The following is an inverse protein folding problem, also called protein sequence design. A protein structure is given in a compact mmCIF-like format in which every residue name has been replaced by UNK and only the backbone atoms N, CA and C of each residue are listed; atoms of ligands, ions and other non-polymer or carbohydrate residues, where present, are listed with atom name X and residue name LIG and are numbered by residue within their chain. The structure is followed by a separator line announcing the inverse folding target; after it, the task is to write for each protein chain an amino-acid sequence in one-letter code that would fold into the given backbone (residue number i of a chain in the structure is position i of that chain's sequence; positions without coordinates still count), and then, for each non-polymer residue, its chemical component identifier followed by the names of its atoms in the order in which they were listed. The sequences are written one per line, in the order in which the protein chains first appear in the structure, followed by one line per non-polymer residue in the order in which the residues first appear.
data_IF_102114973592
#
_entry.id   IF_102114973592
#
_cell.length_a   1.000
_cell.length_b   1.000
_cell.length_c   1.000
_cell.angle_alpha   90.00
_cell.angle_beta   90.00
_cell.angle_gamma   90.00
#
_symmetry.space_group_name_H-M   'P 1'
#
loop_
_entity.id
_entity.type
_entity.pdbx_description
1 polymer ?
#
# COMPACT_ATOMS: atom_id res chain seq x y z
N UNK A 1 8.64 33.46 12.70
CA UNK A 1 8.79 32.02 13.70
C UNK A 1 7.44 32.20 14.78
N UNK A 2 6.50 31.20 14.47
CA UNK A 2 5.86 30.94 15.24
C UNK A 2 6.03 30.36 16.31
N UNK A 3 5.18 30.68 17.65
CA UNK A 3 5.49 30.68 19.36
C UNK A 3 5.39 28.82 19.26
N UNK A 4 5.65 27.92 18.67
CA UNK A 4 5.42 26.38 18.62
C UNK A 4 6.94 26.13 18.45
N UNK A 5 7.78 26.64 18.52
CA UNK A 5 8.90 26.34 18.12
C UNK A 5 10.18 26.29 19.32
N UNK A 6 9.77 27.03 20.42
CA UNK A 6 10.68 27.43 21.46
C UNK A 6 10.63 25.40 22.07
N UNK A 7 11.93 25.04 21.97
CA UNK A 7 12.17 24.50 22.65
C UNK A 7 12.24 24.47 24.22
N UNK A 8 11.85 23.55 24.94
CA UNK A 8 12.10 23.33 26.20
C UNK A 8 12.98 22.76 26.23
N UNK A 9 13.48 23.88 27.73
CA UNK A 9 15.38 23.50 27.58
C UNK A 9 15.05 22.74 28.98
N UNK A 10 14.12 22.69 30.03
CA UNK A 10 14.10 21.79 30.85
C UNK A 10 13.90 20.16 30.78
N UNK A 11 13.45 20.17 29.42
CA UNK A 11 13.77 18.37 28.64
C UNK A 11 14.52 17.97 27.68
N UNK A 12 15.34 18.90 27.23
CA UNK A 12 16.59 18.96 26.23
C UNK A 12 17.82 18.23 27.39
N UNK A 13 17.82 18.77 28.66
CA UNK A 13 18.69 17.75 29.53
C UNK A 13 18.40 16.96 29.96
N UNK A 14 17.24 15.99 29.94
CA UNK A 14 16.65 14.55 30.61
C UNK A 14 16.21 13.43 29.80
N UNK A 15 16.91 13.96 28.25
CA UNK A 15 17.07 13.22 27.63
C UNK A 15 18.02 13.20 26.34
N UNK A 16 19.45 12.49 26.26
CA UNK A 16 20.30 12.41 25.88
C UNK A 16 20.19 12.27 24.43
N UNK A 17 20.47 13.09 23.09
CA UNK A 17 20.31 12.77 21.69
C UNK A 17 20.33 11.65 20.91
N UNK A 18 21.42 10.87 21.92
CA UNK A 18 21.40 9.32 21.20
C UNK A 18 20.42 8.59 21.43
N UNK A 19 19.71 8.89 22.73
CA UNK A 19 18.33 8.25 22.68
C UNK A 19 17.41 8.72 21.81
N UNK A 20 16.91 9.91 21.80
CA UNK A 20 15.96 10.42 21.04
C UNK A 20 16.37 10.36 19.51
N UNK A 21 17.88 10.05 19.00
CA UNK A 21 17.82 9.51 17.69
C UNK A 21 17.89 8.13 17.74
N UNK A 22 17.44 7.22 18.57
CA UNK A 22 17.39 5.16 18.32
C UNK A 22 15.69 5.45 18.76
N UNK A 23 14.74 6.76 18.80
CA UNK A 23 13.28 6.32 18.31
C UNK A 23 13.34 6.27 16.89
N UNK A 24 12.56 4.92 16.87
CA UNK A 24 12.15 4.39 15.21
C UNK A 24 10.48 4.36 15.48
N UNK A 25 9.66 5.10 15.83
CA UNK A 25 8.05 5.10 16.08
C UNK A 25 7.64 4.90 15.14
N UNK A 26 6.07 4.07 14.88
CA UNK A 26 5.58 3.79 13.57
C UNK A 26 5.09 5.35 12.85
N UNK A 27 5.13 5.55 11.77
CA UNK A 27 4.84 6.67 11.02
C UNK A 27 5.76 7.68 10.88
N UNK A 28 7.10 7.76 11.71
CA UNK A 28 7.90 8.65 11.19
C UNK A 28 9.40 8.21 10.65
N UNK A 29 9.90 8.72 9.85
CA UNK A 29 11.53 7.93 9.58
C UNK A 29 12.32 7.85 10.08
N UNK A 30 13.21 6.89 9.51
CA UNK A 30 14.71 6.46 10.73
C UNK A 30 15.31 7.80 10.82
N UNK A 31 15.81 8.46 12.14
CA UNK A 31 16.80 9.23 12.38
C UNK A 31 17.83 9.23 11.34
N UNK A 32 18.65 8.13 10.91
CA UNK A 32 19.64 8.12 9.69
C UNK A 32 18.51 8.19 8.12
N UNK A 33 18.39 8.86 7.22
CA UNK A 33 17.83 7.82 6.31
C UNK A 33 18.94 7.67 5.20
N UNK A 34 19.74 6.80 4.67
CA UNK A 34 20.60 6.55 3.56
C UNK A 34 19.82 6.16 2.04
N UNK A 35 19.82 6.88 1.30
CA UNK A 35 19.43 6.78 0.33
C UNK A 35 20.38 6.80 -0.67
N UNK A 36 20.33 6.08 -1.98
CA UNK A 36 21.18 5.95 -3.25
C UNK A 36 20.01 6.10 -4.74
N UNK A 37 21.09 7.01 -5.57
CA UNK A 37 20.28 7.17 -6.90
C UNK A 37 19.77 5.82 -7.54
N UNK A 38 18.49 5.66 -7.76
CA UNK A 38 17.78 4.28 -8.50
C UNK A 38 17.14 3.41 -7.14
N UNK A 39 17.18 3.35 -5.91
CA UNK A 39 16.10 2.73 -4.88
C UNK A 39 14.86 3.17 -4.79
N UNK A 40 14.33 2.46 -4.81
CA UNK A 40 12.47 2.69 -4.55
C UNK A 40 12.65 2.71 -3.14
N UNK A 41 11.23 4.00 -2.95
CA UNK A 41 11.16 4.53 -1.62
C UNK A 41 9.36 4.28 -1.78
N UNK A 42 9.08 4.72 -0.29
CA UNK A 42 7.43 5.00 -0.31
C UNK A 42 6.98 6.08 0.42
N UNK A 43 6.23 6.87 0.58
CA UNK A 43 5.87 8.17 0.95
C UNK A 43 5.30 7.85 2.56
N UNK A 44 5.44 8.33 3.18
CA UNK A 44 5.26 8.06 4.60
C UNK A 44 3.50 9.30 5.39
N UNK A 45 3.51 10.60 4.38
CA UNK A 45 2.58 11.38 4.48
C UNK A 45 2.60 11.80 3.37
N UNK A 46 1.01 12.02 3.43
CA UNK A 46 0.51 12.54 2.37
C UNK A 46 1.04 14.30 2.61
N UNK A 47 1.68 15.15 0.91
CA UNK A 47 1.77 16.36 0.95
C UNK A 47 1.60 16.67 -0.06
N UNK A 48 1.36 16.39 -1.33
CA UNK A 48 0.28 16.90 -2.40
C UNK A 48 -0.64 16.07 -3.23
N UNK A 49 -1.66 15.36 -1.89
CA UNK A 49 -2.56 14.19 -2.87
C UNK A 49 -3.29 14.82 -4.02
N UNK A 50 -3.36 15.81 -4.76
CA UNK A 50 -3.70 16.08 -6.32
C UNK A 50 -2.46 15.66 -7.12
N UNK A 51 -1.51 15.74 -6.72
CA UNK A 51 -0.26 15.58 -7.74
C UNK A 51 0.20 14.28 -7.19
N UNK A 52 -0.75 12.98 -7.09
CA UNK A 52 -0.09 11.85 -6.23
C UNK A 52 0.80 11.86 -5.41
N UNK A 53 1.17 12.43 -4.66
CA UNK A 53 2.04 13.02 -3.27
C UNK A 53 0.77 12.20 -2.49
N UNK A 54 0.87 11.10 -2.16
CA UNK A 54 -0.34 10.29 -0.93
C UNK A 54 0.67 9.73 -0.06
N UNK A 55 0.29 9.37 0.85
CA UNK A 55 0.83 8.56 1.77
C UNK A 55 0.84 7.21 1.11
N UNK A 56 1.58 5.62 1.04
CA UNK A 56 2.20 5.10 0.45
C UNK A 56 2.67 4.91 -1.08
N UNK A 57 2.31 6.21 -1.50
CA UNK A 57 3.25 6.10 -3.34
C UNK A 57 4.56 5.46 -3.09
N UNK A 58 4.60 5.01 -4.65
CA UNK A 58 6.12 4.35 -4.25
C UNK A 58 6.58 5.25 -5.51
N UNK A 59 8.03 5.39 -5.11
CA UNK A 59 8.65 6.44 -6.43
C UNK A 59 10.23 5.91 -6.34
N UNK A 60 10.53 5.92 -7.61
CA UNK A 60 12.23 5.84 -7.35
C UNK A 60 13.41 6.91 -7.74
N UNK A 61 13.98 7.62 -6.67
CA UNK A 61 15.17 7.99 -6.60
C UNK A 61 15.89 8.54 -7.87
N UNK A 62 15.59 9.39 -8.34
CA UNK A 62 16.49 10.00 -9.85
C UNK A 62 17.50 10.62 -9.23
N UNK A 63 17.60 12.12 -8.29
CA UNK A 63 18.25 12.65 -7.49
C UNK A 63 18.56 12.51 -6.29
N UNK A 64 19.35 13.11 -5.50
CA UNK A 64 19.66 13.05 -4.04
C UNK A 64 20.55 14.82 -4.12
N UNK A 65 20.11 16.09 -3.36
CA UNK A 65 20.09 16.75 -2.63
C UNK A 65 19.99 17.02 -1.36
N UNK A 66 20.95 17.92 -0.66
CA UNK A 66 20.90 18.01 0.24
C UNK A 66 19.68 18.47 1.41
N UNK A 67 18.49 19.22 0.44
CA UNK A 67 17.47 19.29 0.75
C UNK A 67 16.10 18.89 0.26
N UNK A 68 16.83 18.45 -0.92
CA UNK A 68 15.24 18.01 -1.67
C UNK A 68 15.95 16.59 -2.10
N UNK A 69 14.64 15.30 -2.81
CA UNK A 69 15.05 14.34 -3.50
C UNK A 69 13.90 14.79 -4.46
N UNK A 70 14.96 14.32 -5.74
CA UNK A 70 14.17 14.20 -7.15
C UNK A 70 14.11 12.71 -7.41
N UNK A 71 12.32 12.48 -7.32
CA UNK A 71 12.04 11.07 -7.39
C UNK A 71 11.10 10.90 -8.85
N UNK A 72 10.63 9.48 -9.02
CA UNK A 72 10.00 9.04 -10.42
C UNK A 72 8.75 8.50 -9.76
N UNK A 73 7.66 8.57 -10.30
CA UNK A 73 6.39 8.36 -9.13
C UNK A 73 6.13 7.04 -10.17
N UNK A 74 6.00 5.92 -9.18
CA UNK A 74 5.92 3.86 -9.93
C UNK A 74 4.00 4.24 -9.49
N UNK A 75 3.48 4.68 -8.77
CA UNK A 75 2.02 4.49 -8.57
C UNK A 75 1.11 4.57 -9.83
N UNK A 76 0.13 3.93 -9.73
CA UNK A 76 -0.94 4.10 -10.87
C UNK A 76 -1.78 5.45 -10.63
N UNK A 77 -1.78 6.28 -11.65
CA UNK A 77 -2.41 7.41 -12.03
C UNK A 77 -1.47 8.59 -12.12
N UNK A 78 -0.63 8.78 -11.74
CA UNK A 78 0.80 9.48 -11.89
C UNK A 78 1.98 8.99 -12.07
N UNK A 79 2.05 7.90 -12.67
CA UNK A 79 3.13 7.12 -13.00
C UNK A 79 4.06 7.90 -14.22
N UNK A 80 5.71 7.73 -14.14
CA UNK A 80 6.54 8.61 -14.71
C UNK A 80 6.49 9.99 -14.78
N UNK A 81 5.21 10.55 -13.85
CA UNK A 81 5.78 11.76 -13.21
C UNK A 81 6.73 12.49 -12.22
N UNK A 82 7.81 13.68 -13.02
CA UNK A 82 8.62 13.51 -11.55
C UNK A 82 8.18 14.80 -10.82
N UNK A 83 8.60 14.52 -9.50
CA UNK A 83 8.50 14.99 -8.23
C UNK A 83 9.90 15.24 -7.40
N UNK A 84 9.33 16.38 -6.31
CA UNK A 84 10.26 16.69 -5.45
C UNK A 84 9.95 16.56 -3.85
N UNK A 85 10.62 16.40 -3.42
CA UNK A 85 10.31 15.51 -2.01
C UNK A 85 11.32 16.20 -1.05
N UNK A 86 10.86 17.22 -0.17
CA UNK A 86 11.42 18.31 0.45
C UNK A 86 11.44 17.59 1.58
N UNK A 87 12.17 18.20 2.76
CA UNK A 87 12.55 17.97 4.60
C UNK A 87 11.04 18.47 4.73
N UNK A 88 10.40 17.13 5.52
CA UNK A 88 9.05 18.25 6.68
C UNK A 88 9.48 18.18 8.10
N UNK A 89 8.60 18.48 8.80
CA UNK A 89 8.49 18.34 10.06
C UNK A 89 7.65 17.58 10.67
N UNK A 90 7.69 16.27 11.26
CA UNK A 90 7.03 15.03 11.72
C UNK A 90 6.68 15.02 13.16
N UNK A 91 5.43 15.01 13.45
CA UNK A 91 5.42 14.44 14.72
C UNK A 91 4.26 13.03 14.48
N UNK A 92 4.90 11.94 15.39
CA UNK A 92 4.61 10.93 15.51
C UNK A 92 2.95 10.72 15.96
N UNK A 93 1.87 10.49 15.40
CA UNK A 93 0.86 10.39 15.31
C UNK A 93 -0.03 9.49 16.87
N UNK A 94 1.24 8.60 17.45
CA UNK A 94 0.56 8.11 19.25
C UNK A 94 2.12 7.74 19.29
N UNK A 95 2.68 8.27 20.69
CA UNK A 95 3.87 7.72 21.24
C UNK A 95 3.04 8.13 22.72
N UNK A 96 3.72 6.46 23.31
CA UNK A 96 3.44 7.23 24.72
C UNK A 96 4.78 7.62 25.39
N UNK A 97 5.22 8.57 25.36
CA UNK A 97 6.54 9.46 25.39
C UNK A 97 5.66 10.57 26.40
N UNK A 98 6.76 10.56 27.29
CA UNK A 98 6.35 11.31 28.36
C UNK A 98 6.41 13.25 27.75
N UNK A 99 6.64 13.24 26.76
CA UNK A 99 6.91 14.42 26.00
C UNK A 99 7.03 14.61 24.24
N UNK A 100 6.41 15.78 23.60
CA UNK A 100 6.51 15.69 22.31
C UNK A 100 7.12 15.77 21.87
N UNK A 101 7.74 14.82 20.53
CA UNK A 101 8.58 15.03 19.94
C UNK A 101 8.29 15.43 18.46
N UNK A 102 9.15 16.22 17.78
CA UNK A 102 9.25 16.52 16.28
C UNK A 102 10.47 16.41 15.50
N UNK A 103 10.16 15.62 14.63
CA UNK A 103 11.54 14.97 13.59
C UNK A 103 11.37 15.81 12.35
N UNK A 104 12.37 16.87 11.89
CA UNK A 104 12.32 17.40 10.62
C UNK A 104 13.40 16.34 9.40
N UNK A 105 12.16 15.52 8.68
CA UNK A 105 13.35 14.93 7.88
C UNK A 105 12.48 14.24 6.44
N UNK A 106 12.98 13.70 5.68
CA UNK A 106 12.64 13.35 4.32
C UNK A 106 11.33 12.34 4.77
N UNK A 107 9.82 12.40 4.48
CA UNK A 107 8.86 12.00 5.05
C UNK A 107 8.86 10.33 4.21
N UNK A 108 10.20 9.53 3.88
CA UNK A 108 10.34 8.14 3.13
C UNK A 108 10.68 7.39 3.86
N UNK A 109 10.45 6.19 3.00
CA UNK A 109 11.47 4.88 3.63
C UNK A 109 11.55 3.66 2.46
N UNK A 110 13.12 3.30 2.40
CA UNK A 110 13.12 2.67 1.99
C UNK A 110 12.26 0.97 1.16
N UNK A 111 11.74 0.93 0.26
CA UNK A 111 10.37 0.06 -0.26
C UNK A 111 11.06 -1.26 -1.60
N UNK A 112 12.14 -1.55 -1.07
CA UNK A 112 11.96 -2.85 -1.57
C UNK A 112 10.99 -3.96 -1.09
N UNK A 113 10.72 -4.26 -0.30
CA UNK A 113 10.03 -5.33 0.29
C UNK A 113 8.80 -4.09 1.14
N UNK A 114 7.23 -4.85 1.03
CA UNK A 114 6.23 -4.05 1.36
C UNK A 114 5.54 -5.42 1.81
N UNK A 115 4.53 -5.15 3.04
CA UNK A 115 3.69 -5.85 4.01
C UNK A 115 2.23 -6.66 2.41
N UNK A 116 2.16 -7.29 3.28
CA UNK A 116 0.74 -7.77 1.87
C UNK A 116 -0.57 -6.47 2.48
N UNK A 117 -0.44 -6.29 3.40
CA UNK A 117 -1.46 -5.26 3.68
C UNK A 117 -1.07 -3.56 2.97
N UNK A 118 0.11 -3.69 2.77
CA UNK A 118 0.52 -2.71 2.23
C UNK A 118 0.49 -2.44 0.66
N UNK A 119 0.49 -3.51 0.16
CA UNK A 119 0.54 -4.22 -1.35
C UNK A 119 -0.60 -3.76 -1.64
N UNK A 120 -1.78 -3.61 -1.05
CA UNK A 120 -2.99 -3.64 -1.39
C UNK A 120 -3.33 -2.32 -2.18
N UNK A 121 -4.19 -2.71 -3.53
CA UNK A 121 -4.58 -1.65 -4.41
C UNK A 121 -3.37 -1.62 -5.32
N UNK A 122 -1.87 -2.03 -5.05
CA UNK A 122 -0.65 -1.39 -6.02
C UNK A 122 -0.44 -2.65 -7.26
N UNK A 123 -0.50 -2.43 -8.58
CA UNK A 123 -0.58 -3.51 -9.11
C UNK A 123 1.07 -3.55 -9.49
N UNK A 124 1.47 -4.62 -9.53
CA UNK A 124 3.49 -4.76 -9.69
C UNK A 124 3.72 -5.76 -11.29
N UNK A 125 4.70 -5.52 -11.79
CA UNK A 125 4.80 -6.31 -12.91
C UNK A 125 5.84 -7.65 -12.84
N UNK A 126 6.27 -7.93 -11.24
CA UNK A 126 6.92 -9.37 -10.48
C UNK A 126 6.97 -9.00 -9.05
N UNK A 127 6.48 -9.85 -8.73
CA UNK A 127 6.23 -10.36 -7.32
C UNK A 127 6.82 -11.64 -7.15
N UNK A 128 7.96 -10.98 -5.95
CA UNK A 128 8.14 -12.14 -4.73
C UNK A 128 7.51 -12.02 -3.83
N UNK A 129 6.76 -13.59 -3.41
CA UNK A 129 6.21 -13.48 -1.77
C UNK A 129 7.21 -14.47 -0.74
N UNK A 130 7.51 -13.57 0.04
CA UNK A 130 8.04 -13.86 0.85
C UNK A 130 7.40 -15.02 2.05
N UNK A 131 7.29 -16.21 2.14
CA UNK A 131 6.03 -16.83 3.14
C UNK A 131 6.82 -18.11 3.81
N UNK A 132 8.40 -17.70 4.46
CA UNK A 132 9.01 -17.92 5.15
C UNK A 132 8.37 -18.08 6.92
N UNK A 133 7.32 -16.85 6.95
CA UNK A 133 6.59 -16.99 7.82
C UNK A 133 5.01 -17.17 6.98
N UNK A 134 4.25 -18.20 7.70
CA UNK A 134 2.64 -18.50 7.12
C UNK A 134 1.68 -16.53 6.87
N UNK A 135 1.05 -17.08 6.18
CA UNK A 135 0.06 -15.82 6.47
C UNK A 135 -1.05 -15.96 7.47
N UNK A 136 -1.31 -15.14 8.34
CA UNK A 136 -1.99 -15.05 9.71
C UNK A 136 -3.46 -14.33 9.43
N UNK A 137 -3.95 -14.01 8.43
CA UNK A 137 -5.50 -13.61 8.12
C UNK A 137 -5.72 -14.01 7.41
N UNK A 138 -7.25 -13.61 6.76
CA UNK A 138 -8.50 -14.23 6.00
C UNK A 138 -7.68 -13.39 4.75
N UNK A 139 -7.61 -13.94 3.38
CA UNK A 139 -7.42 -12.92 2.15
C UNK A 139 -6.14 -12.50 1.46
N UNK A 140 -5.18 -12.89 2.95
CA UNK A 140 -3.60 -12.02 2.64
C UNK A 140 -3.23 -12.81 1.67
N UNK A 141 -3.37 -14.20 1.08
CA UNK A 141 -2.80 -14.58 0.21
C UNK A 141 -3.65 -14.71 -1.52
N UNK A 142 -4.60 -14.63 -1.39
CA UNK A 142 -5.30 -13.77 -2.79
C UNK A 142 -4.67 -12.58 -2.32
N UNK A 143 -4.52 -11.19 -2.14
CA UNK A 143 -4.33 -9.84 -2.20
C UNK A 143 -3.16 -10.10 -2.64
N UNK A 144 -2.06 -11.02 -2.05
CA UNK A 144 -0.79 -10.74 -2.83
C UNK A 144 -0.85 -11.37 -4.14
N UNK A 145 -1.25 -12.32 -4.37
CA UNK A 145 -1.07 -13.05 -5.52
C UNK A 145 -2.34 -12.32 -6.58
N UNK A 146 -2.98 -11.50 -6.21
CA UNK A 146 -3.97 -10.69 -7.35
C UNK A 146 -2.96 -9.53 -7.29
N UNK A 147 -1.63 -9.35 -6.82
CA UNK A 147 -0.93 -8.31 -7.41
C UNK A 147 -0.23 -8.57 -8.97
N UNK A 148 -0.11 -9.52 -9.50
CA UNK A 148 0.45 -9.87 -10.56
C UNK A 148 -0.88 -10.17 -11.53
N UNK A 149 -0.33 -9.87 -12.73
CA UNK A 149 -1.99 -10.30 -13.80
C UNK A 149 -1.34 -11.47 -14.30
N UNK A 150 0.10 -12.02 -13.93
CA UNK A 150 0.48 -13.80 -15.00
C UNK A 150 0.88 -14.37 -13.82
N UNK A 151 0.68 -15.34 -13.44
CA UNK A 151 1.72 -16.07 -12.41
C UNK A 151 2.72 -16.66 -12.93
N UNK A 152 3.62 -16.42 -14.30
CA UNK A 152 4.94 -16.55 -14.34
C UNK A 152 5.74 -15.12 -13.71
N UNK A 153 5.29 -14.22 -13.41
CA UNK A 153 5.83 -13.24 -12.88
C UNK A 153 5.24 -13.31 -10.96
N UNK A 154 5.49 -14.65 -10.73
CA UNK A 154 5.33 -14.51 -9.39
C UNK A 154 6.39 -15.52 -8.54
N UNK A 155 7.03 -15.18 -7.84
CA UNK A 155 7.83 -16.12 -6.86
C UNK A 155 7.42 -16.27 -6.06
N UNK A 156 7.58 -17.06 -5.14
CA UNK A 156 7.33 -17.56 -3.76
C UNK A 156 8.33 -18.30 -3.06
N UNK A 157 8.82 -17.88 -1.79
CA UNK A 157 9.59 -18.53 -1.03
C UNK A 157 9.04 -19.05 -0.12
N UNK A 158 9.80 -20.44 -0.05
CA UNK A 158 8.72 -21.40 1.21
C UNK A 158 10.41 -21.27 2.17
N UNK A 159 9.34 -22.15 3.40
CA UNK A 159 10.18 -22.57 4.53
C UNK A 159 11.26 -23.77 3.85
N UNK A 160 12.27 -23.74 4.48
CA UNK A 160 13.38 -24.76 3.76
C UNK A 160 13.13 -26.06 4.08
N UNK A 161 11.98 -26.20 5.31
CA UNK A 161 11.75 -27.75 5.57
C UNK A 161 10.10 -28.07 4.46
N UNK A 162 10.63 -28.44 3.80
CA UNK A 162 9.64 -29.66 2.47
C UNK A 162 8.19 -29.60 2.98
N UNK A 163 7.69 -28.63 2.37
CA UNK A 163 6.43 -28.15 2.10
C UNK A 163 6.36 -27.71 1.00
N UNK A 164 5.73 -28.30 -0.29
CA UNK A 164 5.48 -27.54 -1.33
C UNK A 164 4.17 -26.58 -1.43
N UNK A 165 3.87 -26.54 -0.12
CA UNK A 165 2.45 -25.82 0.29
C UNK A 165 2.58 -25.16 1.26
N UNK A 166 1.16 -23.84 1.54
CA UNK A 166 1.12 -23.19 2.36
C UNK A 166 -0.32 -23.08 3.09
N UNK A 167 -0.63 -22.41 4.09
CA UNK A 167 -1.83 -22.65 4.83
C UNK A 167 -2.73 -21.18 4.13
N UNK A 168 -3.73 -21.76 3.66
CA UNK A 168 -4.71 -20.77 2.95
C UNK A 168 -5.67 -19.99 4.16
N UNK A 169 -5.90 -19.18 4.87
CA UNK A 169 -6.20 -18.82 5.90
C UNK A 169 -7.73 -18.33 5.02
N UNK A 170 -8.37 -19.10 5.32
CA UNK A 170 -10.12 -18.72 4.34
C UNK A 170 -11.16 -18.93 5.81
N UNK A 171 -11.76 -17.33 6.19
CA UNK A 171 -12.97 -17.37 6.90
C UNK A 171 -14.79 -17.69 5.61
N UNK A 172 -14.94 -18.88 6.18
CA UNK A 172 -16.47 -19.43 5.23
C UNK A 172 -17.19 -17.94 5.35
N UNK A 173 -17.41 -18.20 6.39
CA UNK A 173 -18.92 -16.75 7.04
C UNK A 173 -18.64 -15.08 5.54
N UNK A 174 -17.13 -14.67 5.56
CA UNK A 174 -17.14 -13.91 4.52
C UNK A 174 -17.10 -14.29 3.25
N UNK A 175 -17.16 -15.49 2.86
CA UNK A 175 -17.62 -15.87 1.61
C UNK A 175 -19.27 -16.45 1.39
N UNK A 176 -20.10 -16.93 2.81
CA UNK A 176 -21.04 -16.78 2.66
C UNK A 176 -22.15 -15.51 2.51
N UNK A 177 -21.66 -14.49 3.17
CA UNK A 177 -22.08 -13.16 3.54
C UNK A 177 -21.90 -12.55 2.04
N UNK A 178 -20.81 -12.43 1.10
CA UNK A 178 -20.70 -12.33 -0.45
C UNK A 178 -21.75 -12.70 -1.42
N UNK A 179 -22.07 -14.45 -1.16
CA UNK A 179 -23.72 -14.36 -1.97
C UNK A 179 -24.57 -14.21 -1.18
N UNK A 180 -25.14 -14.12 -0.12
CA UNK A 180 -26.24 -13.64 0.53
C UNK A 180 -26.51 -11.66 -0.13
N UNK A 181 -25.54 -11.35 0.00
CA UNK A 181 -25.29 -9.83 0.04
C UNK A 181 -25.39 -9.41 -1.75
N UNK A 182 -24.35 -10.08 -2.55
CA UNK A 182 -24.62 -10.59 -4.38
C UNK A 182 -26.31 -10.52 -4.69
N UNK A 183 -26.68 -11.50 -4.07
CA UNK A 183 -28.33 -11.89 -3.96
C UNK A 183 -29.46 -10.84 -3.86
N UNK A 184 -29.20 -9.83 -2.56
CA UNK A 184 -29.87 -8.88 -2.58
C UNK A 184 -29.49 -7.07 -2.87
N UNK A 185 -28.33 -7.54 -3.65
CA UNK A 185 -27.70 -6.67 -4.12
C UNK A 185 -28.50 -6.53 -5.75
N UNK A 186 -28.58 -7.53 -6.38
CA UNK A 186 -29.49 -8.06 -7.68
C UNK A 186 -30.57 -7.73 -8.26
N UNK A 187 -31.23 -8.31 -6.59
CA UNK A 187 -32.70 -8.09 -6.59
C UNK A 187 -32.88 -6.34 -6.54
N UNK A 188 -32.00 -5.72 -5.96
CA UNK A 188 -32.16 -4.21 -6.10
C UNK A 188 -32.09 -2.81 -7.12
N UNK A 189 -31.56 -3.74 -7.76
CA UNK A 189 -31.09 -2.99 -8.92
C UNK A 189 -31.65 -3.34 -10.33
N UNK A 190 -32.52 -3.61 -10.23
CA UNK A 190 -33.50 -4.75 -11.21
C UNK A 190 -35.25 -4.38 -11.35
N UNK A 191 -35.04 -2.43 -11.55
CA UNK A 191 -36.35 -1.84 -12.02
C UNK A 191 -36.52 -0.94 -13.00
N UNK A 192 -36.99 -0.62 -14.29
CA UNK A 192 -37.31 0.57 -15.06
C UNK A 192 -36.19 1.09 -15.62
N UNK A 193 -35.85 0.97 -16.59
CA UNK A 193 -35.00 1.94 -17.95
C UNK A 193 -34.68 1.74 -19.08
N UNK A 194 -35.14 0.47 -19.29
CA UNK A 194 -34.32 -0.37 -20.71
C UNK A 194 -35.18 -1.39 -21.11
N UNK A 195 -36.76 -1.03 -21.66
CA UNK A 195 -37.31 -1.26 -22.90
C UNK A 195 -38.24 -0.92 -23.41
N UNK A 196 -37.60 0.21 -23.89
CA UNK A 196 -38.31 0.60 -25.06
C UNK A 196 -36.87 1.08 -26.29
N UNK A 197 -36.86 0.10 -27.20
CA UNK A 197 -36.44 -0.01 -28.83
C UNK A 197 -36.98 -1.45 -29.40
N UNK A 198 -38.18 -1.25 -29.84
CA UNK A 198 -38.58 -2.22 -31.16
C UNK A 198 -37.40 -3.42 -31.81
N UNK A 199 -37.52 -4.51 -31.97
CA UNK A 199 -38.66 -4.82 -32.89
C UNK A 199 -37.83 -5.81 -33.56
N UNK A 200 -38.40 -7.01 -34.05
CA UNK A 200 -38.23 -7.44 -34.71
C UNK A 200 -37.31 -8.92 -35.11
N UNK A 201 -37.26 -9.65 -35.53
CA UNK A 201 -36.49 -11.02 -36.03
C UNK A 201 -35.13 -11.56 -34.85
N UNK A 202 -36.54 -13.19 -34.21
CA UNK A 202 -35.70 -14.47 -34.79
C UNK A 202 -36.23 -15.32 -34.12
N UNK A 203 -37.46 -15.64 -34.33
CA UNK A 203 -38.28 -16.99 -34.07
C UNK A 203 -37.56 -17.94 -35.51
N UNK A 204 -36.60 -18.75 -34.90
CA UNK A 204 -36.49 -20.00 -35.76
C UNK A 204 -35.78 -21.07 -35.64
N UNK A 205 -36.28 -22.09 -34.85
CA UNK A 205 -36.00 -23.80 -34.35
C UNK A 205 -34.76 -23.99 -33.59
N UNK A 206 -35.37 -24.07 -32.32
CA UNK A 206 -35.00 -25.22 -31.24
C UNK A 206 -35.55 -27.00 -32.41
N UNK A 207 -34.55 -27.62 -32.76
CA UNK A 207 -34.77 -28.73 -33.50
C UNK A 207 -33.54 -29.50 -32.41
N UNK A 208 -33.95 -30.82 -31.28
CA UNK A 208 -33.84 -31.04 -30.50
C UNK A 208 -33.47 -32.51 -31.80
N UNK A 209 -31.98 -33.06 -31.82
CA UNK A 209 -31.36 -34.25 -31.74
C UNK A 209 -31.18 -34.92 -31.00
N UNK A 210 -31.82 -35.54 -30.25
CA UNK A 210 -30.79 -37.46 -29.64
C UNK A 210 -32.40 -37.79 -29.52
N UNK A 211 -31.79 -39.55 -30.03
CA UNK A 211 -32.70 -40.69 -30.12
C UNK A 211 -33.69 -41.14 -29.13
#
# INVERSE_FOLDING_TARGET
MSKDDEVDRTIANRYPNEYLNSLDPTGLPPFKVELKVGCTIILLRNIAPKDGLCNDTRMMVVRCAPRIIEVLILTRGHFGKFAFIPRISLTPSSLDLPFRMTRRQFPVRLAYALTINKSQGQSVKFVGVDLRTPVFSHGQLYVVLSRCTSFDRVSVLLPNNELDSTTNVVYPEVLLLSVLYSLSVFLYDWDEKAMDLKEEEYDIYNTTMEK
#
